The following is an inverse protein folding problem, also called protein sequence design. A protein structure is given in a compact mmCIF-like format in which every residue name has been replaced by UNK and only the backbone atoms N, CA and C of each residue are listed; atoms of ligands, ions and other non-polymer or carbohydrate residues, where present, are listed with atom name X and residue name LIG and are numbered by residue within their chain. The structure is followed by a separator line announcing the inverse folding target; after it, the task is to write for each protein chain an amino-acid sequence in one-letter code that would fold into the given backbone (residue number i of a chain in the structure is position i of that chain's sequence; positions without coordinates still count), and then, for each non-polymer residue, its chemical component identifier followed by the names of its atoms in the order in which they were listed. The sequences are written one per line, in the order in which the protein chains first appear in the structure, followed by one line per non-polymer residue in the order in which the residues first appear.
data_IF_079068034202
#
_entry.id   IF_079068034202
#
_cell.length_a   1.000
_cell.length_b   1.000
_cell.length_c   1.000
_cell.angle_alpha   90.00
_cell.angle_beta   90.00
_cell.angle_gamma   90.00
#
_symmetry.space_group_name_H-M   'P 1'
#
loop_
_entity.id
_entity.type
_entity.pdbx_description
1 polymer ?
#
# COMPACT_ATOMS: atom_id res chain seq x y z
N UNK A 1 20.74 -11.43 -9.54
CA UNK A 1 20.46 -13.02 -9.95
C UNK A 1 21.34 -14.08 -8.77
N UNK A 2 22.57 -14.04 -8.92
CA UNK A 2 23.79 -14.61 -7.82
C UNK A 2 23.02 -15.14 -6.66
N UNK A 3 23.41 -13.46 -6.39
CA UNK A 3 22.91 -13.58 -4.51
C UNK A 3 21.58 -14.20 -4.28
N UNK A 4 20.44 -13.66 -4.99
CA UNK A 4 19.24 -14.42 -4.61
C UNK A 4 19.23 -15.99 -4.72
N UNK A 5 20.15 -16.41 -5.58
CA UNK A 5 19.85 -17.88 -5.82
C UNK A 5 20.94 -18.13 -5.01
N UNK A 6 22.16 -17.94 -3.79
CA UNK A 6 22.70 -18.28 -2.97
C UNK A 6 21.88 -18.10 -2.00
N UNK A 7 20.98 -17.28 -1.70
CA UNK A 7 20.24 -17.08 -0.09
C UNK A 7 19.07 -18.31 -0.45
N UNK A 8 18.43 -18.35 -1.16
CA UNK A 8 17.34 -19.76 -1.91
C UNK A 8 18.16 -21.11 -1.59
N UNK A 9 19.20 -21.18 -2.35
CA UNK A 9 20.08 -22.15 -2.09
C UNK A 9 20.65 -22.91 -0.93
N UNK A 10 21.14 -21.22 -0.22
CA UNK A 10 21.38 -21.86 1.24
C UNK A 10 20.07 -22.22 2.24
N UNK A 11 19.17 -21.33 2.34
CA UNK A 11 17.93 -21.15 3.08
C UNK A 11 16.89 -22.31 2.42
N UNK A 12 16.49 -23.19 1.64
CA UNK A 12 15.57 -24.01 0.68
C UNK A 12 14.71 -23.76 1.21
N UNK A 13 13.73 -22.63 1.01
CA UNK A 13 12.80 -21.80 1.89
C UNK A 13 11.74 -22.85 0.88
N UNK A 14 10.18 -23.65 1.37
CA UNK A 14 9.24 -24.19 1.23
C UNK A 14 8.26 -22.93 0.48
N UNK A 15 8.26 -21.92 0.87
CA UNK A 15 7.04 -21.17 1.03
C UNK A 15 7.86 -19.65 1.01
N UNK A 16 7.56 -18.96 0.09
CA UNK A 16 8.10 -17.38 0.19
C UNK A 16 7.16 -16.74 0.36
N UNK A 17 7.27 -15.00 1.26
CA UNK A 17 6.46 -14.47 0.72
C UNK A 17 7.50 -12.89 0.19
N UNK A 18 7.25 -12.45 -1.41
CA UNK A 18 7.95 -11.26 -1.69
C UNK A 18 7.16 -10.75 -1.77
N UNK A 19 8.14 -9.63 -1.03
CA UNK A 19 7.73 -8.30 -0.76
C UNK A 19 8.78 -7.35 -1.88
N UNK A 20 10.09 -7.73 -1.29
CA UNK A 20 11.04 -6.91 -2.17
C UNK A 20 10.35 -6.20 -3.39
N UNK A 21 10.80 -4.59 -3.50
CA UNK A 21 10.15 -3.79 -4.44
C UNK A 21 10.96 -2.61 -4.14
N UNK A 22 11.49 -2.00 -5.40
CA UNK A 22 11.88 -0.92 -5.67
C UNK A 22 10.25 0.51 -5.38
N UNK A 23 10.20 1.01 -4.26
CA UNK A 23 9.17 1.90 -4.10
C UNK A 23 9.50 3.21 -3.98
N UNK A 24 8.43 3.83 -4.16
CA UNK A 24 8.62 5.69 -4.20
C UNK A 24 7.42 6.34 -4.31
N UNK A 25 7.10 7.51 -4.34
CA UNK A 25 6.28 8.65 -3.96
C UNK A 25 5.91 8.74 -5.66
N UNK A 26 4.75 10.08 -5.65
CA UNK A 26 4.42 10.01 -7.00
C UNK A 26 5.62 10.92 -7.84
N UNK A 27 5.83 11.89 -7.15
CA UNK A 27 7.34 12.53 -7.87
C UNK A 27 8.21 11.52 -7.93
N UNK A 28 9.10 11.19 -7.43
CA UNK A 28 9.82 9.87 -7.34
C UNK A 28 9.42 8.74 -8.74
N UNK A 29 8.43 8.71 -8.65
CA UNK A 29 7.73 7.61 -10.23
C UNK A 29 7.75 8.21 -11.19
N UNK A 30 7.58 9.63 -11.46
CA UNK A 30 7.82 10.78 -12.51
C UNK A 30 9.22 10.56 -13.14
N UNK A 31 10.32 11.21 -12.32
CA UNK A 31 11.07 10.94 -12.45
C UNK A 31 11.67 9.94 -12.51
N UNK A 32 11.62 8.68 -12.26
CA UNK A 32 12.14 7.47 -13.15
C UNK A 32 11.59 6.29 -12.88
N UNK A 33 10.60 6.34 -13.98
CA UNK A 33 9.98 5.50 -14.20
C UNK A 33 11.00 4.22 -14.92
N UNK A 34 12.08 4.37 -15.93
CA UNK A 34 12.53 3.60 -16.60
C UNK A 34 13.04 2.95 -15.32
N UNK A 35 13.80 3.42 -14.06
CA UNK A 35 14.44 2.57 -13.04
C UNK A 35 13.48 2.05 -11.81
N UNK A 36 12.63 2.27 -11.99
CA UNK A 36 11.43 1.75 -10.88
C UNK A 36 10.91 0.66 -12.10
N UNK A 37 10.42 0.37 -13.24
CA UNK A 37 10.82 -0.56 -14.27
C UNK A 37 11.48 -1.68 -14.44
N UNK A 38 12.83 -1.40 -14.52
CA UNK A 38 13.86 -2.48 -15.06
C UNK A 38 14.03 -3.02 -13.10
N UNK A 39 14.48 -2.05 -12.19
CA UNK A 39 14.90 -2.43 -11.03
C UNK A 39 13.62 -3.83 -10.23
N UNK A 40 12.31 -3.63 -10.71
CA UNK A 40 11.49 -4.04 -10.46
C UNK A 40 11.16 -5.64 -10.76
N UNK A 41 11.50 -5.40 -12.40
CA UNK A 41 11.44 -6.88 -13.38
C UNK A 41 12.43 -7.37 -12.95
N UNK A 42 13.82 -7.29 -12.14
CA UNK A 42 14.99 -7.88 -12.24
C UNK A 42 14.64 -8.81 -10.58
N UNK A 43 14.25 -7.40 -9.91
CA UNK A 43 13.82 -8.67 -8.30
C UNK A 43 12.68 -9.61 -8.73
N UNK A 44 11.76 -9.07 -9.27
CA UNK A 44 10.35 -10.03 -9.42
C UNK A 44 11.02 -10.98 -10.02
N UNK A 45 11.70 -11.36 -11.05
CA UNK A 45 12.14 -12.66 -12.04
C UNK A 45 13.41 -13.05 -11.03
N UNK A 46 14.33 -12.75 -11.18
CA UNK A 46 15.08 -13.52 -9.64
C UNK A 46 14.61 -13.95 -8.87
N UNK A 47 13.67 -13.45 -7.79
CA UNK A 47 13.24 -14.19 -6.73
C UNK A 47 12.85 -15.24 -7.40
N UNK A 48 11.25 -15.22 -8.24
CA UNK A 48 10.42 -16.44 -8.72
C UNK A 48 11.27 -17.30 -9.69
N UNK A 49 12.34 -17.05 -10.26
CA UNK A 49 13.59 -18.28 -10.75
C UNK A 49 14.43 -18.70 -9.73
N UNK A 50 15.05 -18.02 -8.80
CA UNK A 50 15.52 -18.93 -7.60
C UNK A 50 14.28 -19.71 -7.00
N UNK A 51 13.29 -19.13 -6.66
CA UNK A 51 12.43 -20.15 -6.20
C UNK A 51 11.75 -21.30 -6.54
N UNK A 52 11.79 -20.96 -8.30
CA UNK A 52 11.27 -22.24 -9.27
C UNK A 52 12.93 -23.75 -9.09
N UNK A 53 14.07 -22.78 -8.77
CA UNK A 53 15.38 -24.00 -9.23
C UNK A 53 15.20 -24.69 -7.63
N UNK A 54 15.16 -24.40 -6.59
CA UNK A 54 15.10 -24.68 -5.03
C UNK A 54 13.84 -25.71 -4.85
N UNK A 55 12.59 -25.44 -5.57
CA UNK A 55 11.55 -26.20 -5.51
C UNK A 55 10.44 -25.80 -4.51
N UNK A 56 10.38 -24.43 -4.29
CA UNK A 56 9.39 -23.56 -3.43
C UNK A 56 8.30 -24.24 -3.84
N UNK A 57 7.47 -24.34 -3.01
CA UNK A 57 6.08 -24.90 -3.11
C UNK A 57 4.85 -23.90 -3.54
N UNK A 58 5.27 -22.88 -2.47
CA UNK A 58 4.01 -21.73 -3.25
C UNK A 58 5.09 -20.55 -2.89
N UNK A 59 4.92 -19.16 -3.77
CA UNK A 59 5.15 -17.64 -3.58
C UNK A 59 3.87 -17.37 -3.80
N UNK A 60 4.42 -16.36 -2.71
CA UNK A 60 3.06 -14.83 -2.39
C UNK A 60 3.81 -13.24 -2.81
N UNK A 61 3.78 -13.27 -3.86
CA UNK A 61 4.35 -11.56 -4.27
C UNK A 61 2.91 -10.38 -4.59
N UNK A 62 3.91 -9.40 -3.70
CA UNK A 62 2.93 -8.36 -3.37
C UNK A 62 2.88 -7.20 -4.67
N UNK A 63 1.75 -7.12 -5.33
CA UNK A 63 1.55 -5.92 -6.45
C UNK A 63 0.69 -4.83 -5.85
N UNK A 64 0.23 -3.81 -6.49
CA UNK A 64 -0.47 -2.80 -5.71
C UNK A 64 -1.71 -2.47 -6.51
N UNK A 65 -2.35 -1.64 -6.37
CA UNK A 65 -3.64 -1.75 -7.07
C UNK A 65 -3.31 -0.38 -8.13
N UNK A 66 -1.83 0.31 -8.16
CA UNK A 66 -1.79 0.94 -9.27
C UNK A 66 -1.55 0.14 -10.68
N UNK A 67 -1.46 -1.16 -10.71
CA UNK A 67 -1.33 -1.96 -11.70
C UNK A 67 -3.00 -2.16 -12.71
N UNK A 68 -3.99 -1.73 -11.81
CA UNK A 68 -5.22 -1.62 -12.45
C UNK A 68 -5.33 -0.03 -13.77
N UNK A 69 -6.06 -0.18 -14.87
CA UNK A 69 -6.63 0.47 -15.74
C UNK A 69 -6.39 1.93 -15.16
N UNK A 70 -5.75 2.91 -16.00
CA UNK A 70 -6.01 4.48 -15.24
C UNK A 70 -7.75 4.60 -15.08
N UNK A 71 -8.36 4.54 -16.75
CA UNK A 71 -9.96 4.73 -17.00
C UNK A 71 -10.65 3.19 -17.27
N UNK A 72 -11.13 3.14 -15.83
CA UNK A 72 -11.37 1.73 -15.31
C UNK A 72 -13.28 2.43 -14.62
N UNK A 73 -13.90 1.21 -14.58
CA UNK A 73 -15.27 1.39 -13.52
C UNK A 73 -14.68 0.91 -12.42
N UNK A 74 -15.74 1.43 -11.60
CA UNK A 74 -15.61 1.06 -10.08
C UNK A 74 -16.86 0.35 -9.83
N UNK A 75 -16.61 -0.32 -8.58
CA UNK A 75 -15.25 -0.90 -8.07
C UNK A 75 -14.58 -1.82 -8.51
N UNK A 76 -13.02 -1.72 -9.02
CA UNK A 76 -12.08 -2.37 -9.18
C UNK A 76 -12.05 -3.77 -8.68
N UNK A 77 -11.86 -4.57 -9.53
CA UNK A 77 -11.95 -5.82 -8.97
C UNK A 77 -10.42 -6.77 -9.93
N UNK A 78 -10.40 -8.46 -9.46
CA UNK A 78 -9.26 -8.75 -9.99
C UNK A 78 -9.35 -9.05 -11.40
N UNK A 79 -10.56 -9.32 -12.33
CA UNK A 79 -10.83 -10.18 -13.87
C UNK A 79 -9.73 -8.33 -14.61
N UNK A 80 -10.29 -6.99 -14.11
CA UNK A 80 -9.77 -6.14 -14.78
C UNK A 80 -8.31 -5.39 -14.77
N UNK A 81 -7.22 -6.35 -14.40
CA UNK A 81 -5.64 -6.01 -14.04
C UNK A 81 -5.22 -5.82 -15.84
N UNK A 82 -5.69 -6.47 -16.98
CA UNK A 82 -5.15 -6.62 -18.04
C UNK A 82 -5.90 -5.62 -19.01
N UNK A 83 -7.36 -4.84 -18.49
CA UNK A 83 -8.37 -4.26 -19.32
C UNK A 83 -7.77 -2.85 -20.08
N UNK A 84 -6.64 -2.34 -19.77
CA UNK A 84 -5.74 -0.96 -20.41
C UNK A 84 -4.67 -0.68 -19.63
N UNK A 85 -4.04 0.04 -19.78
CA UNK A 85 -3.28 0.94 -19.66
C UNK A 85 -3.21 1.29 -17.92
N UNK A 86 -2.30 1.23 -17.15
CA UNK A 86 -1.93 1.55 -15.53
C UNK A 86 -1.58 3.33 -16.19
N UNK A 87 -2.07 4.11 -15.16
CA UNK A 87 -2.03 5.74 -15.23
C UNK A 87 0.12 5.86 -15.27
N UNK A 88 -0.07 7.08 -16.14
CA UNK A 88 1.19 7.82 -16.70
C UNK A 88 2.29 7.48 -15.91
N UNK A 89 1.71 8.60 -14.24
CA UNK A 89 2.49 8.90 -13.53
C UNK A 89 3.61 7.71 -12.65
N UNK A 90 3.15 6.70 -12.99
CA UNK A 90 4.37 5.46 -12.52
C UNK A 90 3.64 4.11 -13.39
N UNK A 91 3.53 4.82 -14.62
CA UNK A 91 3.31 2.93 -15.41
C UNK A 91 4.98 1.89 -15.65
N UNK A 92 5.75 2.45 -15.61
CA UNK A 92 7.03 1.88 -15.09
C UNK A 92 6.93 0.35 -13.96
N UNK A 93 6.77 1.12 -12.70
CA UNK A 93 6.63 0.54 -11.52
C UNK A 93 4.95 -0.62 -11.76
N UNK A 94 4.04 -0.04 -12.29
CA UNK A 94 2.88 -0.28 -12.51
C UNK A 94 2.81 -2.04 -13.66
N UNK A 95 3.91 -1.70 -14.91
CA UNK A 95 4.13 -2.28 -15.65
C UNK A 95 5.12 -3.65 -14.77
N UNK A 96 5.81 -3.42 -14.09
CA UNK A 96 6.76 -4.51 -13.85
C UNK A 96 6.38 -5.20 -12.87
N UNK A 97 5.21 -4.82 -11.74
CA UNK A 97 4.46 -5.53 -10.98
C UNK A 97 3.01 -6.46 -11.60
N UNK A 98 2.27 -5.88 -13.15
CA UNK A 98 1.42 -6.63 -13.19
C UNK A 98 2.01 -7.25 -14.10
N UNK A 99 3.40 -7.46 -14.52
CA UNK A 99 4.30 -8.97 -14.90
C UNK A 99 4.18 -10.15 -14.14
N UNK A 100 4.29 -10.00 -12.75
CA UNK A 100 3.87 -10.54 -11.61
C UNK A 100 2.78 -12.11 -12.03
N UNK A 101 1.79 -11.09 -12.49
CA UNK A 101 0.85 -11.95 -12.47
C UNK A 101 0.86 -12.83 -13.77
N UNK A 102 1.33 -12.25 -14.66
CA UNK A 102 1.62 -13.21 -16.14
C UNK A 102 2.95 -13.85 -15.71
N UNK A 103 4.15 -13.81 -15.05
CA UNK A 103 5.11 -14.68 -14.44
C UNK A 103 4.46 -16.02 -13.88
N UNK A 104 3.71 -15.55 -12.96
CA UNK A 104 2.66 -16.86 -11.90
C UNK A 104 2.15 -17.76 -13.06
N UNK A 105 1.18 -17.23 -13.89
CA UNK A 105 0.21 -18.20 -14.58
C UNK A 105 1.01 -18.70 -15.69
N UNK A 106 2.39 -18.10 -16.05
CA UNK A 106 3.30 -18.97 -17.07
C UNK A 106 4.22 -20.17 -16.13
N UNK A 107 4.43 -19.73 -15.06
CA UNK A 107 4.78 -20.66 -14.59
C UNK A 107 4.15 -21.86 -13.80
N UNK A 108 2.75 -21.89 -13.75
CA UNK A 108 1.64 -22.95 -13.21
C UNK A 108 1.50 -23.51 -14.66
N UNK A 109 1.25 -22.92 -15.72
CA UNK A 109 1.19 -23.56 -17.09
C UNK A 109 2.32 -24.06 -17.60
N UNK A 110 3.49 -23.88 -17.65
CA UNK A 110 4.54 -24.90 -17.71
C UNK A 110 5.26 -26.07 -16.78
N UNK A 111 5.12 -25.43 -15.43
CA UNK A 111 5.68 -26.14 -14.62
C UNK A 111 4.91 -26.16 -13.18
N UNK A 112 3.55 -26.29 -13.34
CA UNK A 112 2.33 -26.46 -12.23
C UNK A 112 2.79 -25.37 -10.97
N UNK A 113 3.42 -24.61 -10.68
CA UNK A 113 4.33 -23.56 -9.96
C UNK A 113 3.09 -23.23 -8.92
N UNK A 114 2.48 -23.18 -8.28
CA UNK A 114 1.28 -22.62 -7.46
C UNK A 114 1.87 -21.23 -7.18
N UNK A 115 2.39 -20.40 -8.06
CA UNK A 115 2.80 -18.92 -7.28
C UNK A 115 1.50 -18.39 -7.77
N UNK A 116 1.00 -17.04 -6.95
CA UNK A 116 0.38 -16.10 -6.76
C UNK A 116 0.78 -14.41 -6.22
N UNK A 117 -0.38 -13.75 -6.18
CA UNK A 117 -0.02 -12.45 -6.25
C UNK A 117 -1.25 -11.90 -5.28
N UNK A 118 -1.05 -10.92 -4.47
CA UNK A 118 -2.03 -9.87 -3.65
C UNK A 118 -1.80 -8.86 -3.80
N UNK A 119 -3.03 -8.06 -4.10
CA UNK A 119 -3.21 -6.74 -4.51
C UNK A 119 -3.84 -5.73 -3.23
N UNK A 120 -2.64 -5.64 -2.15
CA UNK A 120 -3.29 -4.65 -1.69
C UNK A 120 -3.32 -3.25 -1.56
N UNK A 121 -4.58 -2.71 -0.64
CA UNK A 121 -5.26 -1.30 -1.02
C UNK A 121 -4.19 -0.30 -0.14
N UNK A 122 -4.08 0.67 -0.21
CA UNK A 122 -3.05 1.65 0.57
C UNK A 122 -2.55 1.27 2.19
N UNK A 123 -1.79 0.28 2.08
CA UNK A 123 -1.28 -0.14 3.50
C UNK A 123 -0.95 0.81 4.56
N UNK A 124 -1.19 0.91 5.78
CA UNK A 124 0.01 2.15 7.08
C UNK A 124 -0.05 0.64 8.30
N UNK A 125 0.50 1.66 9.14
CA UNK A 125 0.91 1.28 10.48
C UNK A 125 2.16 1.19 10.65
N UNK A 126 2.83 0.69 11.98
CA UNK A 126 3.93 0.94 12.78
C UNK A 126 5.49 0.77 11.34
N UNK A 127 6.19 1.28 11.77
CA UNK A 127 7.56 0.89 11.03
C UNK A 127 7.01 1.37 9.25
N UNK A 128 6.04 2.01 9.49
CA UNK A 128 5.66 2.95 8.04
C UNK A 128 7.39 3.58 7.61
N UNK A 129 7.09 4.33 6.02
CA UNK A 129 7.97 5.08 5.91
C UNK A 129 6.65 6.70 6.34
N UNK A 130 7.18 7.25 7.29
CA UNK A 130 6.70 8.66 7.68
C UNK A 130 6.99 9.63 7.03
N UNK A 131 8.60 9.45 5.61
CA UNK A 131 9.05 10.76 5.54
C UNK A 131 7.82 11.52 4.64
N UNK A 132 7.59 12.76 4.55
CA UNK A 132 6.58 14.24 4.53
C UNK A 132 6.91 13.80 2.93
N UNK A 133 7.85 13.68 2.52
CA UNK A 133 8.34 13.96 0.54
C UNK A 133 8.14 12.73 0.06
N UNK A 134 8.36 11.49 0.32
CA UNK A 134 8.33 9.97 -0.14
C UNK A 134 8.06 8.78 0.59
N UNK A 135 6.89 9.77 1.76
CA UNK A 135 5.90 8.45 1.98
C UNK A 135 4.69 8.51 1.43
N UNK A 136 3.72 7.51 2.06
CA UNK A 136 2.26 7.56 1.46
C UNK A 136 1.43 8.71 1.89
N UNK A 137 0.45 8.64 1.98
CA UNK A 137 0.02 10.36 2.38
C UNK A 137 -0.84 10.17 3.81
N UNK A 138 -0.67 8.46 4.03
CA UNK A 138 -1.65 8.55 5.31
C UNK A 138 -0.32 8.92 6.61
N UNK A 139 1.05 8.08 6.63
CA UNK A 139 2.07 8.69 7.18
C UNK A 139 2.55 9.68 7.12
N UNK A 140 2.51 10.49 6.14
CA UNK A 140 2.89 11.75 5.60
C UNK A 140 2.12 12.72 6.68
N UNK A 141 0.81 12.41 6.40
CA UNK A 141 -0.21 13.06 7.59
C UNK A 141 0.08 12.61 9.25
N UNK A 142 0.34 11.80 9.34
CA UNK A 142 1.08 11.41 11.06
C UNK A 142 1.95 12.57 11.37
N UNK A 143 3.24 12.53 10.40
CA UNK A 143 4.29 13.25 10.55
C UNK A 143 3.97 14.51 10.49
N UNK A 144 3.64 15.75 9.81
CA UNK A 144 3.28 16.72 9.49
C UNK A 144 2.68 17.33 10.81
N UNK A 145 1.17 16.29 11.09
CA UNK A 145 0.33 16.77 12.45
C UNK A 145 1.55 16.73 13.59
N UNK A 146 2.16 15.85 13.68
CA UNK A 146 3.41 15.85 14.79
C UNK A 146 4.13 16.63 15.14
N UNK A 147 4.44 17.55 13.38
CA UNK A 147 5.80 18.42 13.74
C UNK A 147 4.69 19.76 13.76
N UNK A 148 3.51 20.08 12.74
CA UNK A 148 2.36 20.94 13.04
C UNK A 148 2.19 21.27 14.63
N UNK A 149 1.46 20.09 15.64
CA UNK A 149 1.71 20.16 17.32
C UNK A 149 2.75 20.53 18.00
N UNK A 150 3.66 20.31 17.74
CA UNK A 150 5.32 20.47 18.33
C UNK A 150 5.17 22.20 18.14
N UNK A 151 5.09 22.53 16.90
CA UNK A 151 5.69 24.20 16.67
C UNK A 151 4.04 24.77 16.88
N UNK A 152 3.49 24.37 17.41
CA UNK A 152 2.19 24.99 17.52
C UNK A 152 1.44 25.46 16.16
N UNK A 153 1.87 24.85 14.70
CA UNK A 153 1.03 25.58 13.62
C UNK A 153 0.21 24.83 12.83
N UNK A 154 -0.51 25.61 12.13
CA UNK A 154 -1.74 24.51 11.53
C UNK A 154 -0.92 23.61 10.44
N UNK A 155 -1.55 22.25 10.93
CA UNK A 155 -1.51 21.20 9.75
C UNK A 155 -1.71 21.71 8.13
N UNK A 156 -0.99 21.60 7.44
CA UNK A 156 -1.39 21.05 5.87
C UNK A 156 -1.11 20.09 5.22
N UNK A 157 -2.44 20.35 4.80
CA UNK A 157 -3.01 18.80 3.87
C UNK A 157 -2.28 19.58 2.53
N UNK A 158 -1.94 18.83 1.61
CA UNK A 158 -1.52 18.63 0.28
C UNK A 158 -2.69 18.21 -0.44
N UNK A 159 -2.92 19.09 -1.65
CA UNK A 159 -4.53 18.89 -2.29
C UNK A 159 -5.37 19.03 -1.28
N UNK A 160 -6.74 19.22 -2.41
CA UNK A 160 -7.99 19.20 -2.16
C UNK A 160 -8.66 18.40 -0.50
N UNK A 161 -8.33 17.46 -0.29
CA UNK A 161 -8.82 16.42 0.43
C UNK A 161 -9.99 15.87 0.29
N UNK A 162 -10.39 15.71 -0.78
CA UNK A 162 -11.28 15.20 -1.30
C UNK A 162 -11.48 13.90 -2.07
N UNK A 163 -9.85 13.34 -2.75
CA UNK A 163 -10.13 12.03 -2.94
C UNK A 163 -10.16 10.90 -1.63
N UNK A 164 -11.25 10.20 -2.52
CA UNK A 164 -10.93 8.56 -1.70
C UNK A 164 -9.92 7.57 -1.40
N UNK A 165 -10.23 6.78 -0.52
CA UNK A 165 -8.81 5.87 0.17
C UNK A 165 -9.31 4.63 0.58
N UNK A 166 -9.63 3.51 0.39
CA UNK A 166 -9.14 2.25 1.42
C UNK A 166 -7.77 2.18 1.76
N UNK A 167 -7.78 2.35 3.52
CA UNK A 167 -6.77 1.78 4.44
C UNK A 167 -6.73 0.51 4.57
N UNK A 168 -5.92 -0.16 4.94
CA UNK A 168 -5.58 -1.25 5.22
C UNK A 168 -4.28 -1.70 6.23
N UNK A 169 -4.77 -1.85 7.46
CA UNK A 169 -3.81 -2.01 8.84
C UNK A 169 -2.64 -2.90 8.63
N UNK A 170 -1.35 -2.95 8.74
CA UNK A 170 -0.45 -3.59 7.85
C UNK A 170 -0.12 -5.10 8.83
N UNK A 171 -0.67 -4.95 10.32
CA UNK A 171 -1.28 -6.01 10.69
C UNK A 171 -2.16 -6.55 10.44
N UNK A 172 -3.60 -6.86 9.73
CA UNK A 172 -4.36 -7.09 9.25
C UNK A 172 -3.68 -7.72 7.62
N UNK A 173 -2.82 -7.17 7.54
CA UNK A 173 -3.01 -7.51 5.97
C UNK A 173 -1.46 -8.84 6.13
N UNK A 174 -0.55 -8.57 7.35
CA UNK A 174 0.20 -9.27 7.20
C UNK A 174 -0.79 -11.02 7.72
N UNK A 175 -1.72 -10.89 8.26
CA UNK A 175 -2.90 -11.69 8.76
C UNK A 175 -3.26 -12.29 7.61
N UNK A 176 -3.78 -11.77 6.32
CA UNK A 176 -4.22 -12.19 5.33
C UNK A 176 -3.26 -12.74 3.93
N UNK A 177 -1.99 -12.37 4.14
CA UNK A 177 -0.48 -13.23 3.60
C UNK A 177 -0.32 -14.05 3.82
N UNK A 178 -0.35 -14.57 5.21
CA UNK A 178 -0.42 -15.57 6.05
C UNK A 178 -1.29 -16.82 5.29
N UNK A 179 -2.63 -16.05 5.91
CA UNK A 179 -3.70 -17.04 5.12
C UNK A 179 -3.36 -17.24 3.43
N UNK A 180 -3.05 -16.37 2.85
CA UNK A 180 -2.86 -17.07 1.36
C UNK A 180 -1.78 -17.73 1.14
N UNK A 181 -1.21 -17.24 1.81
CA UNK A 181 0.35 -18.37 1.88
C UNK A 181 0.07 -20.10 1.84
N UNK A 182 -0.96 -19.93 2.90
CA UNK A 182 -1.09 -21.74 3.52
C UNK A 182 -2.29 -22.04 3.08
N UNK A 183 -3.21 -21.34 2.67
CA UNK A 183 -4.56 -21.65 2.21
C UNK A 183 -5.18 -21.11 0.51
N UNK A 184 -5.10 -20.31 0.45
CA UNK A 184 -5.33 -19.85 -0.65
C UNK A 184 -4.94 -20.60 -1.96
N UNK A 185 -6.21 -21.29 -2.81
CA UNK A 185 -5.52 -22.60 -3.96
C UNK A 185 -5.27 -22.04 -5.03
N UNK A 186 -5.48 -20.53 -5.60
CA UNK A 186 -5.49 -20.11 -6.94
C UNK A 186 -4.27 -19.38 -6.85
N UNK A 187 -4.41 -19.90 -8.30
CA UNK A 187 -2.72 -19.22 -8.98
C UNK A 187 -3.40 -17.41 -9.35
N UNK A 188 -4.63 -17.46 -9.68
CA UNK A 188 -4.95 -15.86 -9.41
C UNK A 188 -4.57 -14.94 -8.61
N UNK A 189 -4.60 -13.53 -8.91
CA UNK A 189 -4.55 -13.09 -7.56
C UNK A 189 -5.69 -12.21 -6.89
N UNK A 190 -5.48 -11.89 -5.52
CA UNK A 190 -6.45 -11.52 -4.99
C UNK A 190 -6.27 -10.19 -4.30
N UNK A 191 -7.06 -9.13 -4.33
CA UNK A 191 -7.33 -7.90 -3.57
C UNK A 191 -7.66 -8.24 -2.25
N UNK A 192 -6.77 -7.58 -1.60
CA UNK A 192 -6.68 -7.46 0.20
C UNK A 192 -6.88 -6.21 0.46
N UNK A 193 -8.05 -6.16 0.77
CA UNK A 193 -8.71 -4.91 0.65
C UNK A 193 -10.51 -4.92 2.13
N UNK A 194 -10.31 -3.85 3.00
CA UNK A 194 -11.22 -3.41 3.48
C UNK A 194 -12.66 -3.11 2.33
N UNK A 195 -13.87 -2.87 2.92
CA UNK A 195 -14.89 -3.03 2.35
C UNK A 195 -15.35 -1.61 1.56
N UNK A 196 -16.01 -1.41 0.88
CA UNK A 196 -16.03 -0.22 -0.15
C UNK A 196 -16.80 0.78 1.05
N UNK A 197 -17.44 0.42 1.91
CA UNK A 197 -18.26 1.23 2.98
C UNK A 197 -17.09 1.95 3.58
N UNK A 198 -16.05 1.23 3.81
CA UNK A 198 -14.72 1.77 4.84
C UNK A 198 -13.87 2.42 4.17
N UNK A 199 -14.19 3.23 2.80
CA UNK A 199 -13.38 4.30 1.97
C UNK A 199 -13.46 5.69 2.32
N UNK A 200 -12.15 6.24 3.25
CA UNK A 200 -12.50 7.54 3.57
C UNK A 200 -11.83 8.16 2.92
N UNK A 201 -12.14 10.09 2.60
CA UNK A 201 -11.70 10.80 2.13
C UNK A 201 -10.40 10.94 2.54
N UNK A 202 -9.67 11.66 2.36
CA UNK A 202 -8.27 12.46 2.65
C UNK A 202 -8.02 13.55 3.71
N UNK A 203 -9.52 14.26 3.93
CA UNK A 203 -9.98 15.46 5.06
C UNK A 203 -10.48 14.47 5.83
N UNK A 204 -11.28 13.12 5.73
CA UNK A 204 -12.06 11.98 6.99
C UNK A 204 -10.54 11.54 7.40
N UNK A 205 -9.21 11.03 7.09
CA UNK A 205 -8.37 10.96 7.33
C UNK A 205 -7.75 12.13 8.29
N UNK A 206 -7.45 13.23 7.30
CA UNK A 206 -6.58 14.23 7.97
C UNK A 206 -7.17 14.13 9.64
N UNK A 207 -8.74 14.24 9.44
CA UNK A 207 -9.41 14.78 10.56
C UNK A 207 -9.15 13.69 11.77
N UNK A 208 -9.15 12.16 11.26
CA UNK A 208 -8.55 11.18 12.20
C UNK A 208 -7.54 11.46 12.73
N UNK A 209 -6.26 11.58 12.22
CA UNK A 209 -5.09 11.65 12.62
C UNK A 209 -4.93 13.00 13.79
N UNK A 210 -5.20 13.95 13.48
CA UNK A 210 -5.63 15.21 14.22
C UNK A 210 -6.21 14.47 15.70
N UNK A 211 -7.28 13.85 15.65
CA UNK A 211 -8.24 13.15 16.73
C UNK A 211 -7.00 11.87 17.73
N UNK A 212 -6.14 11.48 16.91
CA UNK A 212 -5.72 10.40 17.44
C UNK A 212 -4.86 11.26 18.17
N UNK A 213 -3.86 11.83 17.49
CA UNK A 213 -2.74 12.89 18.50
C UNK A 213 -3.16 13.46 19.21
N UNK A 214 -4.12 13.62 19.81
CA UNK A 214 -4.75 14.65 20.40
C UNK A 214 -4.28 16.59 20.05
N UNK A 215 -4.30 16.43 18.85
CA UNK A 215 -3.85 17.92 18.75
C UNK A 215 -5.09 18.97 18.55
N UNK A 216 -4.92 19.63 19.73
CA UNK A 216 -5.75 20.52 20.30
C UNK A 216 -4.86 22.22 20.21
N UNK A 217 -5.65 22.25 19.19
CA UNK A 217 -5.15 24.11 19.18
C UNK A 217 -4.82 25.24 20.69
N UNK A 218 -3.44 25.02 20.74
CA UNK A 218 -3.51 25.74 22.29
C UNK A 218 -3.75 26.79 21.98
N UNK A 219 -4.24 26.66 23.67
CA UNK A 219 -5.21 28.60 24.09
C UNK A 219 -4.44 29.73 23.21
N UNK A 220 -4.18 30.40 22.29
CA UNK A 220 -3.78 31.67 21.81
C UNK A 220 -6.11 32.41 21.33
N UNK A 221 -5.56 32.87 22.17
CA UNK A 221 -6.93 33.77 21.73
C UNK A 221 -8.66 33.48 21.30
N UNK A 222 -9.30 32.84 21.87
CA UNK A 222 -10.95 32.68 21.87
C UNK A 222 -11.54 34.07 20.42
N UNK A 223 -12.13 33.02 19.67
CA UNK A 223 -12.78 33.67 18.40
C UNK A 223 -12.20 33.75 16.90
N UNK A 224 -11.97 32.56 16.35
CA UNK A 224 -11.90 32.05 15.25
C UNK A 224 -11.52 30.75 14.77
N UNK A 225 -13.38 30.44 14.48
CA UNK A 225 -13.75 29.25 13.89
C UNK A 225 -13.01 27.95 13.94
N UNK A 226 -13.78 26.82 14.49
CA UNK A 226 -13.21 25.54 14.38
C UNK A 226 -12.45 24.96 13.06
N UNK A 227 -12.26 25.80 12.40
CA UNK A 227 -12.15 25.86 10.66
C UNK A 227 -10.46 25.87 10.35
N UNK A 228 -9.82 26.07 11.71
CA UNK A 228 -8.07 26.65 11.65
C UNK A 228 -6.96 25.73 12.03
N UNK A 229 -7.61 24.30 12.07
CA UNK A 229 -6.49 23.35 12.51
C UNK A 229 -6.18 22.66 10.81
N UNK A 230 -6.78 22.61 9.71
CA UNK A 230 -6.23 22.65 8.47
C UNK A 230 -6.17 23.27 7.30
N UNK A 231 -5.39 23.33 6.70
CA UNK A 231 -5.11 24.18 5.67
C UNK A 231 -4.48 23.22 4.32
N UNK A 232 -5.35 23.76 3.26
CA UNK A 232 -5.39 23.05 2.09
C UNK A 232 -4.38 23.52 0.74
N UNK A 233 -3.14 23.12 0.53
CA UNK A 233 -2.52 23.41 -0.44
C UNK A 233 -3.48 22.68 -1.85
N UNK A 234 -3.81 23.31 -2.35
CA UNK A 234 -4.51 22.77 -3.74
C UNK A 234 -3.41 22.82 -4.34
N UNK A 235 -2.12 23.63 -4.63
CA UNK A 235 -1.35 23.58 -5.51
C UNK A 235 -0.47 22.81 -6.03
N UNK A 236 -1.07 21.46 -5.09
CA UNK A 236 -0.03 19.94 -4.80
C UNK A 236 -1.44 18.66 -5.45
N UNK A 237 -0.85 17.95 -6.01
CA UNK A 237 -1.72 17.43 -6.94
C UNK A 237 -2.37 16.47 -5.82
N UNK A 238 -3.69 16.04 -6.40
CA UNK A 238 -4.81 15.10 -5.42
C UNK A 238 -4.57 13.51 -6.26
N UNK A 239 -3.97 13.72 -7.40
CA UNK A 239 -3.48 12.30 -7.82
C UNK A 239 -4.82 11.42 -8.39
N UNK A 240 -4.99 10.31 -8.57
CA UNK A 240 -6.28 9.80 -8.81
C UNK A 240 -7.68 9.87 -7.75
N UNK A 241 -8.50 10.22 -7.92
CA UNK A 241 -9.84 10.69 -7.37
C UNK A 241 -10.54 9.90 -7.20
N UNK A 242 -10.58 8.82 -7.32
CA UNK A 242 -10.86 7.24 -6.98
C UNK A 242 -10.44 5.69 -7.18
N UNK A 243 -10.31 4.90 -6.26
CA UNK A 243 -9.67 3.77 -6.49
C UNK A 243 -10.28 2.87 -5.57
N UNK A 244 -11.46 2.86 -5.46
CA UNK A 244 -12.49 1.78 -4.37
C UNK A 244 -11.83 0.40 -5.06
N UNK A 245 -11.48 -0.70 -4.46
CA UNK A 245 -11.43 -1.85 -4.79
C UNK A 245 -12.28 -3.01 -4.05
N UNK A 246 -13.07 -3.65 -4.97
CA UNK A 246 -13.95 -4.92 -4.73
C UNK A 246 -13.18 -5.86 -3.76
N UNK A 247 -13.88 -6.19 -2.13
CA UNK A 247 -13.27 -7.16 -1.81
C UNK A 247 -13.90 -8.58 -1.93
N UNK A 248 -15.20 -8.62 -2.69
CA UNK A 248 -15.95 -10.08 -2.85
C UNK A 248 -14.91 -11.08 -2.50
N UNK A 249 -14.12 -11.39 -3.42
CA UNK A 249 -13.78 -12.40 -3.61
C UNK A 249 -12.69 -12.84 -2.46
N UNK A 250 -12.24 -12.29 -1.64
CA UNK A 250 -11.13 -12.26 -0.12
C UNK A 250 -12.68 -12.66 0.85
N UNK A 251 -13.94 -11.58 1.04
CA UNK A 251 -15.02 -11.97 1.66
C UNK A 251 -15.41 -13.54 1.11
N UNK A 252 -15.38 -13.72 0.06
CA UNK A 252 -15.70 -15.16 0.10
C UNK A 252 -15.04 -16.38 0.40
N UNK A 253 -14.11 -16.41 0.25
CA UNK A 253 -12.97 -17.45 1.35
C UNK A 253 -12.94 -16.64 2.47
N UNK A 254 -13.20 -15.68 3.05
CA UNK A 254 -13.16 -15.41 4.39
C UNK A 254 -14.35 -14.30 4.68
N UNK A 255 -15.21 -15.40 4.92
CA UNK A 255 -16.56 -14.29 5.26
C UNK A 255 -16.29 -13.89 6.79
N UNK A 256 -15.87 -14.27 7.98
CA UNK A 256 -15.35 -13.68 9.35
C UNK A 256 -15.07 -13.43 9.81
N UNK A 257 -13.91 -13.06 8.15
CA UNK A 257 -12.56 -11.98 8.72
C UNK A 257 -13.03 -10.48 9.27
N UNK A 258 -12.59 -10.07 10.30
CA UNK A 258 -12.88 -8.81 10.46
C UNK A 258 -11.44 -7.75 10.91
N UNK A 259 -11.66 -6.78 9.97
CA UNK A 259 -10.44 -5.54 9.94
C UNK A 259 -10.78 -4.80 11.04
N UNK A 260 -9.12 -4.63 11.33
CA UNK A 260 -9.18 -3.61 12.67
C UNK A 260 -10.10 -2.37 12.33
N UNK A 261 -10.55 -2.05 13.05
CA UNK A 261 -11.27 -0.32 12.33
C UNK A 261 -10.56 0.59 12.29
N UNK A 262 -10.89 0.96 11.41
CA UNK A 262 -9.77 2.49 11.11
C UNK A 262 -9.11 3.17 12.14
N UNK A 263 -10.11 3.75 13.06
CA UNK A 263 -9.54 4.80 13.76
C UNK A 263 -8.61 3.94 15.18
N UNK A 264 -8.72 2.68 15.15
CA UNK A 264 -8.18 2.10 16.60
C UNK A 264 -6.58 1.83 15.57
N UNK A 265 -6.79 1.11 14.44
CA UNK A 265 -5.32 1.08 13.52
C UNK A 265 -4.50 2.51 13.62
N UNK A 266 -5.10 3.50 13.35
CA UNK A 266 -4.51 4.74 13.18
C UNK A 266 -3.84 5.13 14.62
N UNK A 267 -4.61 5.02 15.32
CA UNK A 267 -4.44 5.37 17.26
C UNK A 267 -3.06 4.59 17.41
N UNK A 268 -2.89 3.37 17.02
CA UNK A 268 -1.88 2.57 17.32
C UNK A 268 -0.39 2.87 16.43
N UNK A 269 -1.06 3.13 15.19
CA UNK A 269 0.09 3.65 14.53
C UNK A 269 0.36 4.82 14.61
N UNK A 270 -0.01 5.98 15.25
CA UNK A 270 0.41 7.31 15.94
C UNK A 270 0.85 7.30 16.81
N UNK A 271 0.43 6.17 17.79
CA UNK A 271 0.93 6.19 19.37
C UNK A 271 2.31 5.41 18.85
N UNK A 272 2.72 4.66 18.19
CA UNK A 272 3.79 4.02 17.91
C UNK A 272 5.24 5.27 17.33
N UNK A 273 4.52 5.86 16.38
CA UNK A 273 5.31 7.18 15.85
C UNK A 273 5.94 8.22 16.61
N UNK A 274 4.68 8.48 17.82
CA UNK A 274 4.98 9.45 18.50
C UNK A 274 6.09 8.87 19.70
N UNK A 275 6.18 7.21 20.09
CA UNK A 275 7.09 6.88 20.85
C UNK A 275 8.35 6.62 20.10
N UNK A 276 8.34 6.63 19.03
CA UNK A 276 9.53 6.02 18.33
C UNK A 276 9.93 6.91 17.61
N UNK A 277 10.10 8.15 17.74
CA UNK A 277 9.58 9.30 16.53
C UNK A 277 11.32 10.00 16.37
N UNK A 278 12.50 9.33 17.36
CA UNK A 278 13.88 9.50 17.05
C UNK A 278 14.03 8.37 15.70
N UNK A 279 13.56 7.04 16.17
CA UNK A 279 14.31 6.21 15.62
C UNK A 279 13.18 5.88 13.97
N UNK A 280 11.94 6.37 13.73
CA UNK A 280 11.09 6.03 12.73
C UNK A 280 11.81 6.76 11.54
N UNK A 281 12.12 5.79 10.14
CA UNK A 281 11.71 6.13 9.48
C UNK A 281 11.08 7.83 8.56
N UNK A 282 11.68 8.68 8.42
CA UNK A 282 11.33 10.14 7.94
C UNK A 282 12.04 10.45 6.48
#
# INVERSE_FOLDING_TARGET
MTETQDVFRKHRPTHVIHLAAMVGGLFKNLKCNLDFWRNNIHINDNVLQAAHEVGVVKVVSCLSTCIFPDKTTYPINETMIHNGPPHESNFGYAYAKRMLDVQNRAYFQQHRRCYTAVIPTNVFGPHDNFSIEDGHVLPGLIHKTYIAKKEGKPLVVWGSGTPKRQFIYSLDLARLFLWVLREYPEVEPIILSVGEEDEVSIKEAADAVVQALDFKASNFHILISLTMRQQYDTHKSDGQFKKTACNAKLSSYLPDFHFTPFKQALKETCDWFVTNYDAARK
#
